data_IF_127056845028
#
_entry.id   IF_127056845028
#
_cell.length_a   1.000
_cell.length_b   1.000
_cell.length_c   1.000
_cell.angle_alpha   90.00
_cell.angle_beta   90.00
_cell.angle_gamma   90.00
#
_symmetry.space_group_name_H-M   'P 1'
#
loop_
_entity.id
_entity.type
_entity.pdbx_description
1 polymer ?
#
# COMPACT_ATOMS: atom_id res chain seq x y z
N UNK A 1 -52.60 -25.84 -74.22
CA UNK A 1 -52.39 -24.19 -73.73
C UNK A 1 -51.22 -24.35 -72.11
N UNK A 2 -50.28 -23.39 -72.08
CA UNK A 2 -49.78 -23.75 -71.01
C UNK A 2 -50.16 -23.66 -69.48
N UNK A 3 -49.92 -24.17 -68.60
CA UNK A 3 -50.44 -23.88 -67.28
C UNK A 3 -48.76 -23.33 -66.88
N UNK A 4 -49.00 -22.27 -66.16
CA UNK A 4 -47.50 -21.44 -65.89
C UNK A 4 -47.96 -21.62 -63.92
N UNK A 5 -46.65 -22.30 -63.31
CA UNK A 5 -46.99 -22.38 -61.67
C UNK A 5 -46.05 -21.21 -61.23
N UNK A 6 -46.73 -20.29 -60.70
CA UNK A 6 -45.49 -19.47 -59.77
C UNK A 6 -45.96 -20.31 -58.42
N UNK A 7 -44.36 -19.89 -58.02
CA UNK A 7 -44.15 -20.38 -56.67
C UNK A 7 -43.85 -18.62 -55.76
N UNK A 8 -44.42 -19.01 -54.48
CA UNK A 8 -43.98 -17.83 -53.70
C UNK A 8 -42.67 -18.12 -53.18
N UNK A 9 -42.11 -16.56 -53.18
CA UNK A 9 -40.69 -16.42 -52.42
C UNK A 9 -40.85 -15.40 -50.81
N UNK A 10 -41.47 -16.44 -49.85
CA UNK A 10 -41.95 -15.86 -48.95
C UNK A 10 -40.85 -16.05 -47.93
N UNK A 11 -39.62 -16.37 -47.91
CA UNK A 11 -38.75 -16.77 -46.93
C UNK A 11 -37.59 -16.45 -46.71
N UNK A 12 -36.95 -15.40 -46.35
CA UNK A 12 -36.33 -14.28 -47.01
C UNK A 12 -35.86 -12.77 -45.80
N UNK A 13 -36.28 -12.85 -45.23
CA UNK A 13 -36.10 -11.44 -44.21
C UNK A 13 -36.21 -11.86 -42.83
N UNK A 14 -36.46 -12.70 -41.94
CA UNK A 14 -36.13 -12.85 -40.89
C UNK A 14 -34.50 -12.96 -40.16
N UNK A 15 -34.15 -13.55 -41.14
CA UNK A 15 -32.99 -13.82 -40.17
C UNK A 15 -31.71 -11.95 -40.07
N UNK A 16 -32.32 -11.27 -41.03
CA UNK A 16 -31.82 -9.90 -41.20
C UNK A 16 -32.24 -9.27 -39.82
N UNK A 17 -33.73 -9.03 -39.34
CA UNK A 17 -34.24 -8.70 -38.14
C UNK A 17 -33.62 -9.39 -37.03
N UNK A 18 -33.34 -10.60 -37.16
CA UNK A 18 -32.58 -11.17 -36.12
C UNK A 18 -31.02 -10.98 -35.16
N UNK A 19 -30.13 -10.44 -36.80
CA UNK A 19 -29.06 -9.72 -36.65
C UNK A 19 -29.02 -8.16 -35.92
N UNK A 20 -29.91 -7.24 -36.45
CA UNK A 20 -30.43 -6.09 -35.83
C UNK A 20 -30.71 -6.07 -34.34
N UNK A 21 -31.34 -7.50 -33.95
CA UNK A 21 -31.37 -7.18 -32.54
C UNK A 21 -29.92 -7.52 -31.87
N UNK A 22 -29.47 -8.23 -32.41
CA UNK A 22 -27.93 -8.96 -31.34
C UNK A 22 -26.84 -7.67 -31.39
N UNK A 23 -26.99 -7.10 -32.55
CA UNK A 23 -26.23 -5.81 -32.82
C UNK A 23 -26.38 -4.28 -31.23
N UNK A 24 -27.69 -4.73 -31.54
CA UNK A 24 -28.77 -3.36 -30.37
C UNK A 24 -28.61 -3.75 -29.01
N UNK A 25 -28.39 -5.24 -28.79
CA UNK A 25 -28.13 -5.68 -27.52
C UNK A 25 -26.64 -5.96 -26.78
N UNK A 26 -25.80 -5.84 -27.78
CA UNK A 26 -24.25 -5.50 -27.73
C UNK A 26 -23.78 -4.44 -27.81
N UNK A 27 -24.39 -3.42 -28.50
CA UNK A 27 -24.07 -1.64 -28.32
C UNK A 27 -24.77 -1.13 -26.98
N UNK A 28 -26.09 -1.70 -26.66
CA UNK A 28 -26.59 -1.67 -25.05
C UNK A 28 -25.50 -2.04 -23.85
N UNK A 29 -25.17 -3.15 -23.76
CA UNK A 29 -24.41 -3.64 -23.14
C UNK A 29 -23.08 -3.00 -22.97
N UNK A 30 -22.72 -3.07 -24.11
CA UNK A 30 -21.44 -1.66 -23.93
C UNK A 30 -21.55 -0.66 -23.34
N UNK A 31 -22.21 0.14 -23.82
CA UNK A 31 -23.00 1.60 -23.26
C UNK A 31 -22.80 1.57 -21.50
N UNK A 32 -24.01 0.86 -21.33
CA UNK A 32 -23.89 0.10 -19.72
C UNK A 32 -22.74 0.20 -18.95
N UNK A 33 -22.21 -0.43 -19.83
CA UNK A 33 -20.52 -0.86 -19.12
C UNK A 33 -19.14 0.06 -18.61
N UNK A 34 -19.58 0.66 -20.32
CA UNK A 34 -19.26 2.30 -19.93
C UNK A 34 -19.27 2.99 -18.73
N UNK A 35 -20.61 3.57 -18.68
CA UNK A 35 -21.52 4.56 -17.68
C UNK A 35 -20.40 4.07 -15.93
N UNK A 36 -20.31 2.25 -15.81
CA UNK A 36 -20.36 2.12 -14.70
C UNK A 36 -18.66 2.42 -14.28
N UNK A 37 -17.89 2.51 -15.23
CA UNK A 37 -16.61 2.65 -15.32
C UNK A 37 -16.25 4.14 -15.11
N UNK A 38 -17.25 5.08 -15.90
CA UNK A 38 -16.95 6.80 -15.62
C UNK A 38 -17.19 7.22 -14.43
N UNK A 39 -18.43 6.25 -13.85
CA UNK A 39 -18.63 6.38 -12.19
C UNK A 39 -17.64 6.69 -11.32
N UNK A 40 -17.09 4.93 -11.71
CA UNK A 40 -15.90 4.12 -10.68
C UNK A 40 -14.29 5.23 -10.64
N UNK A 41 -14.15 6.00 -12.15
CA UNK A 41 -13.03 6.74 -12.82
C UNK A 41 -13.24 8.46 -11.90
N UNK A 42 -14.53 8.58 -11.45
CA UNK A 42 -14.76 9.71 -11.19
C UNK A 42 -14.72 10.42 -9.86
N UNK A 43 -15.01 8.92 -9.31
CA UNK A 43 -15.21 8.50 -7.68
C UNK A 43 -13.58 8.42 -7.17
N UNK A 44 -12.59 8.13 -8.16
CA UNK A 44 -11.70 7.48 -7.68
C UNK A 44 -10.69 8.87 -7.95
N UNK A 45 -10.95 9.68 -9.18
CA UNK A 45 -10.62 10.78 -9.23
C UNK A 45 -10.95 12.36 -7.79
N UNK A 46 -12.56 12.05 -7.54
CA UNK A 46 -12.37 12.56 -6.86
C UNK A 46 -11.83 12.43 -5.26
N UNK A 47 -11.85 11.36 -5.28
CA UNK A 47 -11.13 11.04 -3.78
C UNK A 47 -9.56 11.01 -4.19
N UNK A 48 -8.66 11.23 -4.98
CA UNK A 48 -7.50 11.52 -5.49
C UNK A 48 -7.42 13.15 -5.35
N UNK A 49 -8.21 13.97 -5.71
CA UNK A 49 -7.92 15.32 -5.73
C UNK A 49 -8.29 15.68 -4.24
N UNK A 50 -9.70 15.20 -3.63
CA UNK A 50 -9.48 15.37 -1.90
C UNK A 50 -8.62 14.96 -1.29
N UNK A 51 -7.70 13.75 -1.79
CA UNK A 51 -6.67 13.74 -0.85
C UNK A 51 -5.41 14.80 -0.96
N UNK A 52 -5.08 15.42 -2.85
CA UNK A 52 -4.69 16.62 -2.63
C UNK A 52 -4.50 17.61 -1.97
N UNK A 53 -6.22 18.11 -2.15
CA UNK A 53 -6.38 19.37 -0.81
C UNK A 53 -5.81 18.44 0.47
N UNK A 54 -5.96 17.62 0.93
CA UNK A 54 -5.84 17.35 2.49
C UNK A 54 -3.82 16.74 2.82
N UNK A 55 -3.53 16.58 1.37
CA UNK A 55 -1.59 16.82 1.38
C UNK A 55 -1.49 18.23 1.15
N UNK A 56 -2.28 19.42 0.51
CA UNK A 56 -2.30 21.15 0.82
C UNK A 56 -2.12 21.55 1.94
N UNK A 57 -3.12 21.04 2.70
CA UNK A 57 -3.24 21.34 4.04
C UNK A 57 -2.47 21.20 5.02
N UNK A 58 -2.51 20.19 4.87
CA UNK A 58 -1.20 19.29 5.79
C UNK A 58 -0.06 20.17 5.69
N UNK A 59 1.00 20.32 4.27
CA UNK A 59 1.92 21.25 3.84
C UNK A 59 1.92 22.54 4.15
N UNK A 60 0.83 23.01 4.32
CA UNK A 60 0.31 24.56 4.73
C UNK A 60 0.38 24.17 6.90
N UNK A 61 -0.13 23.45 6.83
CA UNK A 61 -0.14 23.60 8.37
C UNK A 61 1.77 22.82 8.65
N UNK A 62 2.20 22.48 7.95
CA UNK A 62 3.96 22.11 7.94
C UNK A 62 4.89 23.29 8.65
N UNK A 63 4.28 24.56 7.50
CA UNK A 63 5.16 25.62 7.65
C UNK A 63 5.00 26.89 8.64
N UNK A 64 3.93 26.15 9.81
CA UNK A 64 3.93 27.28 10.85
C UNK A 64 3.59 26.27 11.63
N UNK A 65 4.55 25.12 12.45
CA UNK A 65 4.37 24.73 13.72
C UNK A 65 5.61 25.12 14.18
N UNK A 66 5.91 26.04 14.47
CA UNK A 66 6.67 26.65 15.49
C UNK A 66 8.07 25.59 16.59
N UNK A 67 7.43 24.38 16.97
CA UNK A 67 8.43 23.73 17.51
C UNK A 67 8.36 22.24 16.89
N UNK A 68 8.84 21.60 15.92
CA UNK A 68 9.38 20.49 14.95
C UNK A 68 10.59 20.78 15.29
N UNK A 69 11.45 20.12 15.50
CA UNK A 69 12.88 20.34 14.84
C UNK A 69 13.04 20.00 13.22
N UNK A 70 13.33 21.38 12.76
CA UNK A 70 13.33 21.65 11.26
C UNK A 70 13.70 20.06 10.65
N UNK A 71 14.75 19.35 11.23
CA UNK A 71 15.01 17.98 10.68
C UNK A 71 13.58 17.06 10.23
N UNK A 72 12.76 16.88 11.35
CA UNK A 72 11.44 16.14 10.96
C UNK A 72 10.53 16.30 9.82
N UNK A 73 10.22 17.63 9.92
CA UNK A 73 9.47 18.83 8.85
C UNK A 73 10.15 18.67 7.57
N UNK A 74 11.64 18.33 7.45
CA UNK A 74 12.39 18.33 5.82
C UNK A 74 12.27 17.14 5.26
N UNK A 75 12.58 15.80 6.59
CA UNK A 75 12.70 14.76 6.36
C UNK A 75 11.28 14.40 5.63
N UNK A 76 9.87 14.66 6.25
CA UNK A 76 8.80 14.41 6.14
C UNK A 76 8.01 15.17 4.33
N UNK A 77 8.46 16.26 4.31
CA UNK A 77 8.21 16.90 3.15
C UNK A 77 8.74 15.59 1.87
N UNK A 78 10.09 15.87 2.34
CA UNK A 78 10.56 15.07 1.11
C UNK A 78 9.79 13.53 1.37
N UNK A 79 9.57 13.02 1.73
CA UNK A 79 8.95 11.89 1.68
C UNK A 79 7.51 11.90 1.08
N UNK A 80 6.66 12.95 1.16
CA UNK A 80 5.26 13.31 0.80
C UNK A 80 5.57 13.88 -0.89
N UNK A 81 6.64 14.72 -1.16
CA UNK A 81 6.75 15.98 -1.92
C UNK A 81 7.63 15.09 -3.20
N UNK A 82 7.65 13.42 -3.46
CA UNK A 82 7.71 12.79 -5.18
C UNK A 82 9.24 12.27 -5.83
N UNK A 83 9.88 12.06 -4.35
CA UNK A 83 10.75 11.27 -4.77
C UNK A 83 10.76 9.66 -4.57
N UNK A 84 9.39 9.36 -4.04
CA UNK A 84 9.04 7.81 -3.56
C UNK A 84 7.92 7.84 -4.26
N UNK A 85 7.47 6.64 -4.77
CA UNK A 85 6.47 5.86 -5.51
C UNK A 85 6.07 5.13 -4.03
N UNK A 86 5.67 6.02 -3.14
CA UNK A 86 4.79 5.48 -1.61
C UNK A 86 3.63 5.31 -2.38
N UNK A 87 2.35 4.01 -2.10
CA UNK A 87 1.51 3.99 -2.22
C UNK A 87 0.04 5.29 -1.79
N UNK A 88 -0.23 5.47 -2.08
CA UNK A 88 -1.48 6.68 -1.64
C UNK A 88 -2.13 6.58 -0.34
N UNK A 89 -2.19 5.03 -0.20
CA UNK A 89 -2.76 4.67 1.40
C UNK A 89 -1.84 4.75 2.08
N UNK A 90 -0.36 4.39 1.66
CA UNK A 90 0.70 4.49 2.53
C UNK A 90 1.13 6.64 3.15
N UNK A 91 0.99 6.95 1.78
CA UNK A 91 0.88 8.43 1.49
C UNK A 91 0.04 9.11 3.17
N UNK A 92 -1.51 8.99 2.55
CA UNK A 92 -2.38 8.98 3.05
C UNK A 92 -2.11 8.97 4.99
N UNK A 93 -1.24 7.89 4.95
CA UNK A 93 -1.60 7.03 6.65
C UNK A 93 -0.36 7.67 7.37
N UNK A 94 0.59 7.88 6.42
CA UNK A 94 2.04 8.76 6.76
C UNK A 94 1.82 10.22 7.22
N UNK A 95 0.31 11.23 6.41
CA UNK A 95 0.09 12.45 6.20
C UNK A 95 -0.77 12.59 7.90
N UNK A 96 -1.48 11.73 8.26
CA UNK A 96 -2.36 11.47 9.25
C UNK A 96 -1.28 11.38 10.34
N UNK A 97 0.09 11.12 10.21
CA UNK A 97 0.95 10.56 11.41
C UNK A 97 1.74 11.47 11.30
N UNK A 98 1.51 12.50 10.46
CA UNK A 98 2.10 13.79 11.22
C UNK A 98 1.00 14.64 11.50
N UNK A 99 0.02 14.98 11.25
CA UNK A 99 -0.87 16.00 12.25
C UNK A 99 -0.39 15.74 13.69
N UNK A 100 -0.82 14.40 13.56
CA UNK A 100 -0.61 13.36 14.96
C UNK A 100 0.60 14.74 15.91
N UNK A 101 2.14 14.68 15.49
CA UNK A 101 3.50 14.93 15.23
C UNK A 101 3.50 16.58 15.58
N UNK A 102 2.74 17.35 15.12
CA UNK A 102 2.35 18.75 15.25
C UNK A 102 1.21 19.34 16.38
N UNK A 103 0.40 18.17 16.54
CA UNK A 103 -0.45 18.54 17.71
C UNK A 103 0.18 17.51 19.02
N UNK A 104 1.46 17.61 18.85
CA UNK A 104 2.71 17.27 20.41
C UNK A 104 1.55 15.64 20.61
N UNK A 105 1.05 14.57 19.95
CA UNK A 105 0.85 13.43 20.41
C UNK A 105 1.34 12.34 19.88
N UNK A 106 2.88 12.49 19.91
CA UNK A 106 3.76 11.37 19.85
C UNK A 106 3.38 10.19 19.54
N UNK A 107 3.07 9.74 21.36
CA UNK A 107 2.63 8.14 20.95
C UNK A 107 1.66 7.70 20.02
N UNK A 108 0.71 8.61 20.01
CA UNK A 108 -0.60 8.45 18.92
C UNK A 108 0.09 8.67 17.37
N UNK A 109 1.18 9.28 16.89
CA UNK A 109 1.81 9.31 16.24
C UNK A 109 3.04 7.92 15.60
N UNK A 110 3.54 7.60 17.03
CA UNK A 110 4.28 5.92 16.46
C UNK A 110 3.22 4.63 16.42
N UNK A 111 2.17 5.71 17.33
CA UNK A 111 1.16 4.05 16.80
C UNK A 111 0.75 4.10 15.46
N UNK A 112 0.23 4.98 14.73
CA UNK A 112 0.18 5.00 13.55
C UNK A 112 1.29 4.27 12.63
N UNK A 113 2.85 4.76 12.92
CA UNK A 113 3.74 4.64 12.20
C UNK A 113 3.91 2.79 12.31
N UNK A 114 4.03 2.40 13.52
CA UNK A 114 3.64 0.85 14.05
C UNK A 114 2.85 0.33 12.77
N UNK A 115 1.44 0.65 12.68
CA UNK A 115 0.52 0.15 11.86
C UNK A 115 0.77 0.10 10.55
N UNK A 116 1.47 1.58 9.63
CA UNK A 116 2.19 1.27 8.85
C UNK A 116 2.46 0.15 8.62
N UNK A 117 4.10 0.34 9.37
CA UNK A 117 5.04 -0.35 8.93
C UNK A 117 4.85 -2.20 9.36
N UNK A 118 3.36 -2.92 10.18
CA UNK A 118 2.91 -3.88 10.00
C UNK A 118 2.17 -4.07 8.44
N UNK A 119 1.64 -3.36 7.82
CA UNK A 119 0.97 -3.06 6.93
C UNK A 119 2.02 -3.38 5.52
N UNK A 120 3.20 -2.76 5.44
CA UNK A 120 3.61 -2.84 4.45
C UNK A 120 4.62 -4.01 4.74
N UNK A 121 5.15 -4.65 6.01
CA UNK A 121 6.12 -6.33 6.15
C UNK A 121 4.25 -7.06 5.70
N UNK A 122 3.90 -6.86 5.88
CA UNK A 122 2.80 -8.21 5.53
C UNK A 122 2.55 -7.88 3.83
N UNK A 123 2.17 -7.39 3.43
CA UNK A 123 2.62 -6.99 2.10
C UNK A 123 3.83 -7.09 1.31
N UNK A 124 5.30 -6.92 2.08
CA UNK A 124 6.46 -7.63 1.12
C UNK A 124 6.38 -8.87 1.80
N UNK A 125 5.91 -9.47 2.71
CA UNK A 125 5.64 -11.07 2.89
C UNK A 125 4.48 -11.93 2.38
N UNK A 126 3.64 -11.25 2.00
CA UNK A 126 2.64 -12.02 1.47
C UNK A 126 2.42 -13.09 0.40
N UNK A 127 3.92 -13.04 -0.13
CA UNK A 127 4.17 -14.15 -0.91
C UNK A 127 5.57 -14.61 -0.78
N UNK A 128 6.22 -14.40 0.18
CA UNK A 128 6.99 -15.34 0.95
C UNK A 128 6.62 -16.90 0.94
N UNK A 129 7.39 -17.53 0.29
CA UNK A 129 7.03 -19.27 1.13
C UNK A 129 7.48 -19.85 2.33
N UNK A 130 9.04 -19.12 2.68
CA UNK A 130 9.92 -19.37 3.71
C UNK A 130 8.92 -18.67 5.41
N UNK A 131 8.70 -17.27 4.79
CA UNK A 131 7.78 -17.26 5.75
C UNK A 131 6.21 -17.69 6.21
N UNK A 132 5.49 -18.03 5.57
CA UNK A 132 4.60 -18.91 5.21
C UNK A 132 4.95 -20.47 5.74
N UNK A 133 5.83 -20.73 5.31
CA UNK A 133 5.91 -22.51 6.27
C UNK A 133 6.40 -22.15 7.57
N UNK A 134 6.97 -20.82 7.97
CA UNK A 134 7.95 -20.84 9.15
C UNK A 134 6.75 -20.44 10.43
N UNK A 135 5.98 -19.45 9.74
CA UNK A 135 5.19 -18.36 10.67
C UNK A 135 3.60 -18.86 10.33
N UNK A 136 3.02 -19.15 10.65
CA UNK A 136 1.36 -19.66 10.54
C UNK A 136 0.23 -18.75 10.29
N UNK A 137 0.80 -17.20 10.92
CA UNK A 137 -0.08 -16.20 11.13
C UNK A 137 0.88 -15.20 11.16
N UNK A 138 0.57 -14.02 10.26
CA UNK A 138 1.51 -12.50 9.71
C UNK A 138 1.13 -11.48 11.23
N UNK A 139 1.74 -12.14 12.31
CA UNK A 139 1.44 -11.40 13.55
C UNK A 139 2.66 -10.22 13.07
N UNK A 140 3.04 -9.04 13.72
CA UNK A 140 3.77 -8.35 14.15
C UNK A 140 5.33 -8.54 14.51
N UNK A 141 5.13 -9.18 15.36
CA UNK A 141 6.20 -9.69 16.17
C UNK A 141 7.22 -10.64 15.29
N UNK A 142 6.51 -11.20 14.28
CA UNK A 142 6.86 -12.57 13.69
C UNK A 142 7.37 -11.80 12.32
N UNK A 143 6.72 -10.95 11.44
CA UNK A 143 7.47 -9.99 10.45
C UNK A 143 8.00 -9.22 11.05
N UNK A 144 8.68 -8.90 12.35
CA UNK A 144 9.49 -8.55 12.59
C UNK A 144 10.98 -9.11 12.55
N UNK A 145 10.61 -10.47 13.25
CA UNK A 145 11.45 -11.73 13.40
C UNK A 145 11.99 -11.81 11.77
N UNK A 146 11.23 -12.42 11.43
CA UNK A 146 11.66 -12.49 9.58
C UNK A 146 12.36 -11.49 8.74
N UNK A 147 11.79 -10.53 8.96
CA UNK A 147 12.92 -8.98 8.66
C UNK A 147 13.81 -8.68 9.04
N UNK A 148 14.13 -9.10 10.57
CA UNK A 148 15.74 -9.13 10.53
C UNK A 148 16.53 -9.97 10.35
N UNK A 149 15.48 -11.78 10.10
CA UNK A 149 16.38 -12.84 9.40
C UNK A 149 17.23 -12.50 8.28
N UNK A 150 15.91 -11.95 7.16
CA UNK A 150 16.41 -12.03 5.89
C UNK A 150 17.19 -10.77 6.01
N UNK A 151 17.47 -9.98 6.63
CA UNK A 151 18.38 -8.27 6.06
C UNK A 151 17.61 -7.72 5.85
N UNK A 152 16.35 -7.52 6.01
CA UNK A 152 15.51 -6.74 5.60
C UNK A 152 15.38 -5.12 6.59
N UNK A 153 15.44 -5.62 7.63
CA UNK A 153 15.72 -4.82 8.84
C UNK A 153 17.12 -5.09 9.50
N UNK A 154 17.97 -4.01 9.32
CA UNK A 154 19.36 -4.20 10.15
C UNK A 154 18.76 -3.77 11.47
N UNK A 155 19.77 -4.41 12.66
CA UNK A 155 19.84 -4.81 14.36
C UNK A 155 19.36 -3.46 14.78
N UNK A 156 19.50 -2.12 14.28
CA UNK A 156 19.40 -0.84 14.75
C UNK A 156 17.26 -0.77 14.33
N UNK A 157 17.00 -0.50 13.47
CA UNK A 157 15.89 -0.73 12.64
C UNK A 157 14.86 -1.70 13.29
N UNK A 158 15.07 -2.44 13.76
CA UNK A 158 14.67 -4.16 14.37
C UNK A 158 14.39 -3.32 15.85
N UNK A 159 15.27 -2.76 16.58
CA UNK A 159 14.99 -2.60 17.84
C UNK A 159 14.18 -1.64 17.89
N UNK A 160 14.04 -0.73 17.12
CA UNK A 160 13.19 0.59 17.02
C UNK A 160 11.93 0.27 17.09
N UNK A 161 11.57 -0.38 15.44
CA UNK A 161 10.22 -1.19 15.59
C UNK A 161 9.74 -2.32 16.49
N UNK A 162 10.65 -3.00 16.95
CA UNK A 162 9.98 -3.92 17.96
C UNK A 162 9.85 -2.42 19.47
N UNK A 163 10.49 -1.78 19.77
CA UNK A 163 9.94 -0.74 20.90
C UNK A 163 8.87 -0.27 20.67
N UNK A 164 8.51 0.22 19.10
CA UNK A 164 7.45 0.70 18.67
C UNK A 164 5.83 -0.10 18.53
N UNK A 165 6.37 -1.06 18.34
CA UNK A 165 5.17 -2.81 18.70
C UNK A 165 4.99 -2.65 19.88
N UNK A 166 5.62 -2.35 20.81
CA UNK A 166 5.73 -2.48 22.26
C UNK A 166 4.85 -1.63 22.72
N UNK A 167 5.19 -0.08 22.83
CA UNK A 167 4.39 1.00 23.19
C UNK A 167 2.82 0.69 22.16
N UNK A 168 2.60 0.20 21.38
CA UNK A 168 1.39 0.17 20.75
C UNK A 168 0.53 -1.24 21.38
N UNK A 169 1.42 -1.94 22.08
CA UNK A 169 0.63 -3.42 23.07
C UNK A 169 0.38 -2.78 24.09
N UNK A 170 1.20 -1.99 24.86
CA UNK A 170 1.26 -1.04 26.18
C UNK A 170 0.06 0.03 26.64
N UNK A 171 0.15 1.08 25.38
CA UNK A 171 -1.01 1.84 25.12
C UNK A 171 -2.66 0.97 24.69
N UNK A 172 -2.72 -0.16 24.87
CA UNK A 172 -4.15 -1.05 24.60
C UNK A 172 -4.48 -0.51 26.49
N UNK A 173 -3.53 -1.10 27.41
CA UNK A 173 -3.58 -1.08 29.17
C UNK A 173 -3.27 -0.21 29.59
N UNK A 174 -2.80 1.01 29.68
CA UNK A 174 -2.09 2.25 30.43
C UNK A 174 -2.16 3.45 29.35
N UNK A 175 -2.54 4.47 29.98
CA UNK A 175 -2.11 5.71 29.42
C UNK A 175 -0.79 6.30 29.98
N UNK A 176 0.20 6.01 28.73
CA UNK A 176 1.65 6.22 28.80
C UNK A 176 2.22 7.10 29.84
N UNK A 177 2.53 7.59 30.86
CA UNK A 177 3.37 8.61 31.13
C UNK A 177 4.48 9.06 29.96
N UNK A 178 4.61 10.47 29.71
CA UNK A 178 5.80 10.87 29.15
C UNK A 178 7.21 10.04 28.70
N UNK A 179 7.88 9.28 27.62
CA UNK A 179 8.77 8.89 27.92
C UNK A 179 9.72 9.99 27.48
N UNK A 180 11.27 9.89 27.37
CA UNK A 180 11.90 10.61 26.77
C UNK A 180 11.53 11.25 25.54
N UNK A 181 11.41 12.72 25.63
CA UNK A 181 11.32 13.05 24.15
C UNK A 181 11.82 13.04 23.11
N UNK A 182 13.69 12.97 23.28
CA UNK A 182 14.44 12.24 22.60
C UNK A 182 14.44 11.12 22.03
N UNK A 183 13.38 10.27 22.54
CA UNK A 183 13.49 8.69 21.94
C UNK A 183 12.41 8.38 21.25
N UNK A 184 11.52 9.34 21.47
CA UNK A 184 9.93 9.34 20.15
C UNK A 184 10.32 10.01 19.12
N UNK A 185 11.39 11.44 19.11
CA UNK A 185 11.56 11.54 18.11
C UNK A 185 12.66 10.52 17.13
N UNK A 186 13.31 10.04 17.63
CA UNK A 186 14.60 9.23 17.16
C UNK A 186 13.69 8.34 16.61
N UNK A 187 12.76 7.51 17.24
CA UNK A 187 12.20 6.44 16.99
C UNK A 187 10.88 6.65 15.94
N UNK A 188 10.69 8.10 15.72
CA UNK A 188 10.00 8.69 14.67
C UNK A 188 10.55 8.49 13.65
N UNK A 189 11.74 9.07 13.66
CA UNK A 189 12.52 8.99 12.18
C UNK A 189 13.15 8.22 11.74
N UNK A 190 13.56 7.20 12.55
CA UNK A 190 13.28 5.70 11.89
C UNK A 190 12.52 4.59 11.62
N UNK A 191 11.30 4.94 11.99
CA UNK A 191 9.91 4.76 11.70
C UNK A 191 10.26 5.28 10.13
N UNK A 192 9.85 6.68 9.66
CA UNK A 192 9.90 7.27 8.63
C UNK A 192 11.00 6.17 7.66
N UNK A 193 12.39 5.96 7.69
CA UNK A 193 13.26 5.41 7.26
C UNK A 193 12.97 3.67 6.76
N UNK A 194 12.07 3.21 7.92
CA UNK A 194 11.58 1.81 7.72
C UNK A 194 10.37 1.82 6.80
N UNK A 195 9.36 2.77 6.90
CA UNK A 195 8.54 2.50 5.87
C UNK A 195 8.75 2.97 4.57
N UNK A 196 9.82 3.79 3.95
CA UNK A 196 10.73 3.90 2.90
C UNK A 196 10.97 2.83 2.81
N UNK A 197 11.99 1.92 3.12
CA UNK A 197 12.45 0.91 2.77
C UNK A 197 11.42 -0.28 2.07
N UNK A 198 10.72 -0.29 3.33
CA UNK A 198 9.30 -1.43 2.94
C UNK A 198 8.57 -1.02 1.59
N UNK A 199 8.62 0.04 0.89
CA UNK A 199 7.56 0.78 0.10
C UNK A 199 8.63 0.50 -0.89
N UNK A 200 9.98 0.72 -0.87
CA UNK A 200 10.74 0.09 -2.18
C UNK A 200 10.77 -1.10 -2.44
N UNK A 201 10.32 -1.94 -1.32
CA UNK A 201 10.61 -3.56 -1.81
C UNK A 201 9.17 -4.18 -2.11
N UNK A 202 8.02 -3.54 -1.72
CA UNK A 202 6.62 -3.59 -2.63
C UNK A 202 6.70 -4.99 -3.86
N UNK A 203 6.06 -5.47 -4.29
CA UNK A 203 5.73 -6.05 -5.68
C UNK A 203 5.23 -4.88 -6.50
N UNK A 204 5.77 -4.31 -7.10
CA UNK A 204 4.58 -3.21 -7.89
C UNK A 204 4.10 -3.79 -9.31
N UNK A 205 2.64 -3.65 -9.44
CA UNK A 205 2.30 -4.09 -10.74
C UNK A 205 2.07 -6.15 -10.94
N UNK A 206 1.12 -5.79 -12.15
CA UNK A 206 0.09 -7.04 -12.55
C UNK A 206 1.45 -8.01 -13.06
N UNK A 207 2.99 -7.48 -13.14
CA UNK A 207 4.02 -7.88 -13.75
C UNK A 207 4.57 -8.71 -12.62
N UNK A 208 4.99 -8.44 -11.88
CA UNK A 208 5.12 -8.80 -10.14
C UNK A 208 4.42 -10.09 -10.08
N UNK A 209 3.49 -9.86 -9.97
CA UNK A 209 2.04 -11.04 -10.28
C UNK A 209 2.82 -12.10 -10.34
N UNK A 210 3.67 -12.24 -11.53
CA UNK A 210 3.46 -13.56 -12.53
C UNK A 210 5.28 -13.92 -12.47
N UNK A 211 6.13 -13.33 -11.30
CA UNK A 211 7.77 -13.54 -11.37
C UNK A 211 7.42 -14.61 -9.94
N UNK A 212 8.31 -15.59 -9.72
CA UNK A 212 8.12 -16.72 -8.87
C UNK A 212 9.26 -15.71 -7.55
N UNK A 213 8.85 -16.70 -6.59
CA UNK A 213 9.83 -15.37 -5.18
C UNK A 213 11.60 -15.31 -5.33
N UNK A 214 11.57 -14.38 -4.87
CA UNK A 214 12.89 -14.00 -4.98
C UNK A 214 13.84 -15.13 -4.23
N UNK A 215 15.25 -15.68 -4.96
CA UNK A 215 16.05 -15.96 -4.24
C UNK A 215 16.61 -15.75 -2.95
N UNK A 216 16.12 -16.04 -1.94
CA UNK A 216 16.52 -15.97 -0.74
C UNK A 216 18.24 -16.00 -0.51
N UNK A 217 19.13 -14.88 -0.37
CA UNK A 217 20.72 -14.81 -0.29
C UNK A 217 20.93 -15.93 0.49
N UNK A 218 21.42 -17.78 -0.52
CA UNK A 218 22.13 -18.57 0.85
C UNK A 218 23.34 -18.17 1.28
N UNK A 219 22.75 -18.03 2.84
CA UNK A 219 24.29 -18.08 3.36
C UNK A 219 25.16 -19.24 3.30
N UNK A 220 26.24 -18.68 2.39
CA UNK A 220 27.48 -19.57 1.74
C UNK A 220 28.01 -19.66 2.94
N UNK A 221 27.76 -21.26 3.61
CA UNK A 221 28.50 -21.99 5.00
C UNK A 221 30.29 -21.60 4.09
N UNK A 222 30.85 -21.04 4.98
CA UNK A 222 32.09 -21.27 4.53
C UNK A 222 32.74 -22.48 5.78
N UNK A 223 32.43 -23.57 4.64
CA UNK A 223 33.33 -24.83 5.24
C UNK A 223 34.50 -24.30 5.11
N UNK A 224 35.04 -24.35 6.31
CA UNK A 224 36.79 -24.50 6.32
C UNK A 224 37.15 -25.76 6.40
N UNK A 225 37.38 -26.02 5.73
CA UNK A 225 38.12 -27.93 5.90
C UNK A 225 39.46 -27.59 6.76
N UNK A 226 39.49 -27.71 7.89
CA UNK A 226 41.23 -27.88 8.21
C UNK A 226 41.58 -29.14 7.74
N UNK A 227 42.24 -29.50 7.18
CA UNK A 227 43.47 -30.33 6.83
C UNK A 227 44.83 -30.27 7.59
#
# INVERSE_FOLDING_TARGET
MSKNKTTNNESNNNWLAAIGVVIAVLFWWLIKSNVKKDHKIKSLQKERDHMKDELLQISMIIDESIDLTNEVKVRLNRLLSQEQELGDKVKSELAQAFVLVQLRLMSKALLSMAKIIEESLKSVFSRDQEFKRKYKQPKFVWLLEHAKETGLLDKSEYHYANGIRELRNEEAHSIIESKDSSWEVTSLLVAMNIIVKLEAKKPKGLAAMLLPPFPSKRKINHESKNV
#
